data_IF_180336878736
#
_entry.id   IF_180336878736
#
_cell.length_a   1.000
_cell.length_b   1.000
_cell.length_c   1.000
_cell.angle_alpha   90.00
_cell.angle_beta   90.00
_cell.angle_gamma   90.00
#
_symmetry.space_group_name_H-M   'P 1'
#
loop_
_entity.id
_entity.type
_entity.pdbx_description
1 polymer ?
#
# COMPACT_ATOMS: atom_id res chain seq x y z
N UNK A 1 9.17 33.52 -8.00
CA UNK A 1 10.19 32.35 -7.51
C UNK A 1 9.08 31.30 -7.30
N UNK A 2 7.81 31.33 -6.77
CA UNK A 2 7.62 29.67 -6.40
C UNK A 2 7.06 28.97 -7.59
N UNK A 3 6.92 29.36 -8.55
CA UNK A 3 6.98 28.63 -10.12
C UNK A 3 8.06 27.72 -10.25
N UNK A 4 9.29 27.78 -10.09
CA UNK A 4 10.16 26.71 -10.61
C UNK A 4 10.46 25.54 -9.81
N UNK A 5 9.80 25.40 -8.70
CA UNK A 5 9.79 24.43 -7.45
C UNK A 5 8.64 23.14 -7.91
N UNK A 6 7.75 23.71 -8.71
CA UNK A 6 6.50 22.69 -8.68
C UNK A 6 6.75 21.72 -9.76
N UNK A 7 7.53 22.67 -10.91
CA UNK A 7 8.11 21.89 -12.09
C UNK A 7 9.31 21.24 -12.06
N UNK A 8 10.01 20.98 -10.81
CA UNK A 8 10.79 20.11 -10.59
C UNK A 8 10.54 18.76 -10.17
N UNK A 9 9.37 18.82 -9.02
CA UNK A 9 8.59 17.91 -8.28
C UNK A 9 7.95 16.94 -9.19
N UNK A 10 7.32 17.61 -10.09
CA UNK A 10 6.71 17.03 -11.08
C UNK A 10 7.36 16.37 -11.97
N UNK A 11 8.33 16.64 -12.78
CA UNK A 11 9.12 15.79 -13.47
C UNK A 11 9.99 14.75 -12.64
N UNK A 12 10.14 14.48 -11.74
CA UNK A 12 10.61 13.45 -11.16
C UNK A 12 9.48 12.42 -10.87
N UNK A 13 8.47 13.14 -10.37
CA UNK A 13 7.23 11.98 -10.72
C UNK A 13 6.99 11.50 -12.06
N UNK A 14 7.00 12.00 -13.11
CA UNK A 14 6.72 11.61 -14.25
C UNK A 14 8.19 10.76 -14.68
N UNK A 15 9.22 10.67 -14.66
CA UNK A 15 10.33 9.78 -14.86
C UNK A 15 10.86 8.56 -14.03
N UNK A 16 9.98 8.62 -13.08
CA UNK A 16 9.56 7.58 -11.83
C UNK A 16 8.81 6.49 -12.40
N UNK A 17 7.50 7.08 -13.06
CA UNK A 17 6.67 6.10 -14.01
C UNK A 17 6.75 5.90 -14.93
N UNK A 18 7.78 6.31 -15.72
CA UNK A 18 8.15 5.85 -16.82
C UNK A 18 9.51 4.20 -16.66
N UNK A 19 9.81 4.40 -16.09
CA UNK A 19 10.80 3.04 -15.35
C UNK A 19 10.05 1.64 -15.30
N UNK A 20 8.74 1.76 -14.95
CA UNK A 20 8.01 0.30 -14.65
C UNK A 20 7.39 -0.33 -16.18
N UNK A 21 8.00 -0.88 -16.73
CA UNK A 21 7.52 -1.56 -18.13
C UNK A 21 7.21 -2.92 -17.57
N UNK A 22 5.66 -3.18 -17.53
CA UNK A 22 5.03 -4.28 -17.76
C UNK A 22 3.35 -4.39 -17.43
N UNK A 23 3.15 -2.92 -16.96
CA UNK A 23 1.79 -3.45 -16.40
C UNK A 23 0.66 -2.31 -16.45
N UNK A 24 0.84 -1.85 -18.08
CA UNK A 24 0.21 -0.64 -18.70
C UNK A 24 -1.49 -0.30 -18.17
N UNK A 25 -2.06 -1.27 -17.91
CA UNK A 25 -3.26 -1.49 -17.58
C UNK A 25 -3.90 -0.63 -16.00
N UNK A 26 -2.75 -1.45 -15.33
CA UNK A 26 -2.63 -1.06 -13.83
C UNK A 26 -2.48 -0.35 -13.41
N UNK A 27 -1.10 -0.02 -13.91
CA UNK A 27 -0.05 1.37 -14.36
C UNK A 27 -1.43 2.59 -14.82
N UNK A 28 -2.18 2.80 -15.45
CA UNK A 28 -2.78 3.66 -15.88
C UNK A 28 -4.13 3.66 -14.86
N UNK A 29 -4.20 3.07 -14.38
CA UNK A 29 -6.20 3.19 -13.02
C UNK A 29 -4.70 3.79 -11.66
N UNK A 30 -4.08 3.52 -11.45
CA UNK A 30 -3.57 3.64 -9.97
C UNK A 30 -2.56 4.82 -10.13
N UNK A 31 -1.43 5.17 -11.31
CA UNK A 31 -0.43 6.19 -11.21
C UNK A 31 -1.27 7.66 -11.20
N UNK A 32 -2.32 8.05 -11.76
CA UNK A 32 -3.01 8.91 -11.46
C UNK A 32 -3.62 9.29 -10.59
N UNK A 33 -4.64 7.82 -9.72
CA UNK A 33 -4.60 8.22 -8.27
C UNK A 33 -3.77 8.66 -7.26
N UNK A 34 -2.60 7.97 -7.46
CA UNK A 34 -1.51 8.66 -6.18
C UNK A 34 -0.71 9.41 -6.53
N UNK A 35 -0.78 10.23 -7.90
CA UNK A 35 -0.47 11.79 -7.91
C UNK A 35 -1.32 12.49 -7.34
N UNK A 36 -2.56 11.82 -7.60
CA UNK A 36 -3.39 12.85 -6.68
C UNK A 36 -3.49 13.00 -5.18
N UNK A 37 -3.08 11.89 -4.74
CA UNK A 37 -2.73 11.99 -3.59
C UNK A 37 -1.88 12.43 -2.91
N UNK A 38 -0.67 12.33 -3.65
CA UNK A 38 0.56 13.11 -3.49
C UNK A 38 0.38 14.49 -3.25
N UNK A 39 -0.33 15.47 -4.78
CA UNK A 39 -0.65 16.64 -4.59
C UNK A 39 -1.74 17.14 -3.84
N UNK A 40 -2.76 16.67 -3.16
CA UNK A 40 -3.41 16.88 -2.06
C UNK A 40 -2.25 17.00 -0.93
N UNK A 41 -1.50 16.12 -0.36
CA UNK A 41 -0.25 16.16 0.45
C UNK A 41 0.86 17.30 0.80
N UNK A 42 0.91 17.49 -1.01
CA UNK A 42 1.98 18.95 -1.11
C UNK A 42 1.62 19.72 -0.10
N UNK A 43 0.56 20.07 0.09
CA UNK A 43 0.08 21.53 0.84
C UNK A 43 -0.39 20.94 2.68
N UNK A 44 -0.14 19.97 3.17
CA UNK A 44 -0.26 19.51 4.20
C UNK A 44 0.64 19.47 5.44
N UNK A 45 0.30 19.66 6.38
CA UNK A 45 1.58 19.95 7.70
C UNK A 45 2.64 18.67 7.19
N UNK A 46 3.83 19.48 7.91
CA UNK A 46 4.85 18.30 7.79
C UNK A 46 4.63 16.80 8.80
N UNK A 47 3.84 16.43 9.73
CA UNK A 47 3.86 16.04 10.34
C UNK A 47 2.09 15.09 9.88
N UNK A 48 1.63 15.73 8.69
CA UNK A 48 0.46 14.43 8.07
C UNK A 48 1.10 12.82 8.02
N UNK A 49 -0.31 12.26 8.33
CA UNK A 49 0.61 10.63 8.23
C UNK A 49 0.40 10.32 6.44
N UNK A 50 0.21 10.92 5.57
CA UNK A 50 0.53 10.51 3.96
C UNK A 50 -0.35 9.41 3.53
N UNK A 51 -1.89 9.34 4.31
CA UNK A 51 -2.50 7.72 4.68
C UNK A 51 -3.13 7.85 3.29
N UNK A 52 -3.39 6.90 2.70
CA UNK A 52 -4.02 6.49 1.19
C UNK A 52 -5.17 4.80 2.13
N UNK A 53 -6.60 5.20 2.05
CA UNK A 53 -7.50 4.01 2.22
C UNK A 53 -7.70 3.45 0.57
N UNK A 54 -7.09 2.12 0.69
CA UNK A 54 -8.32 1.71 -0.87
C UNK A 54 -9.18 0.02 -0.70
N UNK A 55 -10.25 0.16 -0.42
CA UNK A 55 -11.10 -0.73 -0.80
C UNK A 55 -11.36 -1.57 -1.95
N UNK A 56 -11.20 -3.11 -1.59
CA UNK A 56 -11.26 -3.91 -3.10
C UNK A 56 -10.11 -3.67 -3.96
N UNK A 57 -8.95 -3.24 -3.51
CA UNK A 57 -7.73 -2.99 -4.04
C UNK A 57 -7.63 -4.20 -4.52
N UNK A 58 -6.72 -3.88 -6.48
CA UNK A 58 -6.10 -4.33 -6.94
C UNK A 58 -6.73 -5.81 -7.62
N UNK A 59 -8.52 -6.02 -7.52
CA UNK A 59 -8.82 -6.72 -7.83
C UNK A 59 -8.69 -7.10 -9.33
N UNK A 60 -8.58 -8.16 -9.83
CA UNK A 60 -7.91 -8.14 -11.10
C UNK A 60 -6.97 -7.77 -11.87
N UNK A 61 -6.10 -7.68 -11.08
CA UNK A 61 -4.62 -7.15 -11.07
C UNK A 61 -3.53 -8.56 -10.78
N UNK A 62 -3.16 -8.71 -11.95
CA UNK A 62 -1.81 -9.96 -11.89
C UNK A 62 -0.89 -9.29 -11.07
N UNK A 63 -0.04 -10.37 -10.31
CA UNK A 63 0.53 -10.11 -8.89
C UNK A 63 1.73 -9.42 -9.07
N UNK A 64 2.25 -9.47 -10.50
CA UNK A 64 3.69 -8.25 -10.79
C UNK A 64 3.52 -6.70 -10.76
N UNK A 65 2.16 -6.87 -11.14
CA UNK A 65 1.56 -5.38 -11.43
C UNK A 65 1.38 -4.72 -10.01
N UNK A 66 0.73 -5.85 -8.64
CA UNK A 66 0.69 -5.63 -7.53
C UNK A 66 1.78 -5.15 -6.71
N UNK A 67 2.95 -6.18 -6.69
CA UNK A 67 4.37 -6.38 -6.50
C UNK A 67 4.71 -4.61 -6.72
N UNK A 68 4.58 -3.97 -7.93
CA UNK A 68 5.00 -3.10 -8.45
C UNK A 68 4.63 -1.79 -7.82
N UNK A 69 2.72 -1.79 -7.79
CA UNK A 69 2.03 -1.17 -7.07
C UNK A 69 1.73 -0.93 -5.78
N UNK A 70 2.70 -1.72 -4.49
CA UNK A 70 3.14 -1.75 -3.45
C UNK A 70 4.56 -0.82 -3.47
N UNK A 71 5.83 -1.35 -4.39
CA UNK A 71 6.47 -0.24 -4.67
C UNK A 71 6.51 0.51 -4.43
N UNK A 72 5.78 1.35 -5.86
CA UNK A 72 5.31 2.86 -5.79
C UNK A 72 4.77 3.36 -4.36
N UNK A 73 3.83 2.89 -3.53
CA UNK A 73 3.15 3.21 -2.69
C UNK A 73 4.59 3.55 -1.80
N UNK A 74 5.20 2.45 -1.67
CA UNK A 74 6.72 2.64 -0.22
C UNK A 74 7.66 3.93 -1.12
N UNK A 75 7.77 4.03 -2.53
CA UNK A 75 8.56 5.32 -2.61
C UNK A 75 7.87 6.45 -2.73
N UNK A 76 6.85 6.40 -2.42
CA UNK A 76 6.12 7.73 -2.14
C UNK A 76 5.88 8.18 -0.91
N UNK A 77 6.34 7.21 -0.20
CA UNK A 77 6.32 7.52 1.59
C UNK A 77 4.55 7.27 1.79
N UNK A 78 4.12 6.61 1.21
CA UNK A 78 2.53 6.26 1.45
C UNK A 78 2.31 5.53 2.80
N UNK A 79 1.82 5.83 3.81
CA UNK A 79 0.81 4.77 4.63
C UNK A 79 -0.21 4.26 4.15
N UNK A 80 -0.54 2.71 4.12
CA UNK A 80 -1.36 2.37 3.44
C UNK A 80 -2.28 1.87 4.00
N UNK A 81 -3.74 1.81 4.19
CA UNK A 81 -5.08 0.86 4.80
C UNK A 81 -5.49 -0.39 3.18
N UNK A 82 -5.45 -1.10 2.96
CA UNK A 82 -6.10 -2.05 2.11
C UNK A 82 -6.78 -3.08 2.88
N UNK A 83 -8.17 -3.35 1.63
CA UNK A 83 -9.00 -4.49 1.98
C UNK A 83 -8.78 -5.22 0.84
N UNK A 84 -8.75 -6.52 0.58
CA UNK A 84 -8.74 -7.37 -0.46
C UNK A 84 -9.27 -8.77 -0.14
N UNK A 85 -9.75 -9.02 -0.86
CA UNK A 85 -10.39 -10.67 -0.82
C UNK A 85 -8.78 -12.00 -1.08
N UNK A 86 -7.97 -11.30 -1.38
CA UNK A 86 -7.19 -12.36 -2.09
C UNK A 86 -5.20 -12.08 -1.57
N UNK A 87 -5.05 -11.01 -1.09
CA UNK A 87 -3.94 -10.13 -1.19
C UNK A 87 -3.22 -10.12 0.68
N UNK A 88 -1.90 -10.67 0.46
CA UNK A 88 -1.43 -10.25 1.74
C UNK A 88 -0.46 -9.31 1.89
N UNK A 89 0.11 -8.89 1.07
CA UNK A 89 0.95 -7.92 0.83
C UNK A 89 2.21 -8.36 1.44
N UNK A 90 2.46 -9.26 1.74
CA UNK A 90 3.90 -9.78 2.13
C UNK A 90 4.97 -10.07 0.96
N UNK A 91 4.89 -8.77 0.32
CA UNK A 91 6.06 -8.88 -0.85
C UNK A 91 7.78 -7.58 0.35
N UNK A 92 8.69 -8.39 -0.48
CA UNK A 92 10.07 -8.22 -0.73
C UNK A 92 10.06 -6.37 -0.83
N UNK A 93 9.48 -5.67 -1.35
CA UNK A 93 9.21 -4.08 -1.40
C UNK A 93 8.17 -3.55 -0.11
N UNK A 94 7.64 -4.48 0.76
CA UNK A 94 7.20 -3.71 1.87
C UNK A 94 7.70 -3.82 2.93
N UNK A 95 8.22 -2.93 3.30
CA UNK A 95 9.17 -2.78 4.85
C UNK A 95 8.73 -3.48 6.25
N UNK A 96 7.35 -3.15 6.08
CA UNK A 96 6.49 -3.34 7.38
C UNK A 96 4.73 -3.31 7.01
N UNK A 97 4.26 -4.36 7.78
CA UNK A 97 2.90 -4.13 7.46
C UNK A 97 1.93 -5.35 8.09
N UNK A 98 1.19 -4.69 8.75
CA UNK A 98 -0.24 -5.71 10.11
C UNK A 98 -1.09 -6.09 8.96
N UNK A 99 -0.90 -7.69 9.03
CA UNK A 99 -2.56 -8.66 7.87
C UNK A 99 -3.10 -8.91 9.01
N UNK A 100 -4.47 -8.88 8.35
CA UNK A 100 -5.93 -9.03 9.54
C UNK A 100 -6.75 -10.02 9.04
N UNK A 101 -6.50 -11.40 8.38
CA UNK A 101 -7.15 -12.19 7.99
C UNK A 101 -8.56 -12.62 8.49
N UNK A 102 -9.45 -12.05 7.81
CA UNK A 102 -10.83 -12.32 8.39
C UNK A 102 -11.56 -13.71 8.14
N UNK A 103 -11.90 -14.90 8.70
CA UNK A 103 -12.03 -15.95 8.57
C UNK A 103 -13.26 -15.86 9.36
N UNK A 104 -14.79 -16.76 8.45
CA UNK A 104 -15.81 -16.83 9.07
C UNK A 104 -16.23 -18.75 8.83
N UNK A 105 -16.05 -18.72 9.48
CA UNK A 105 -16.29 -20.92 9.57
C UNK A 105 -17.60 -20.55 9.14
N UNK A 106 -17.72 -22.24 8.14
CA UNK A 106 -19.60 -22.44 7.46
C UNK A 106 -19.83 -22.29 9.01
N UNK A 107 -21.64 -22.07 9.03
CA UNK A 107 -22.77 -21.53 10.15
C UNK A 107 -22.18 -21.14 11.47
N UNK A 108 -20.97 -20.72 11.41
CA UNK A 108 -20.30 -19.67 12.49
C UNK A 108 -21.12 -18.41 12.26
N UNK A 109 -21.84 -17.89 14.17
CA UNK A 109 -22.40 -16.22 14.38
C UNK A 109 -21.40 -15.29 13.99
N UNK A 110 -19.81 -15.54 13.90
CA UNK A 110 -18.92 -14.70 14.67
C UNK A 110 -17.95 -15.09 13.05
N UNK A 111 -16.94 -13.68 13.11
CA UNK A 111 -15.86 -14.09 12.59
C UNK A 111 -14.75 -13.68 13.30
N UNK A 112 -13.76 -14.59 12.95
CA UNK A 112 -12.17 -14.66 13.66
C UNK A 112 -11.75 -13.63 12.68
N UNK A 113 -10.27 -13.24 13.55
CA UNK A 113 -9.37 -12.80 12.69
C UNK A 113 -7.72 -12.98 14.00
N UNK A 114 -6.90 -13.51 12.29
CA UNK A 114 -6.00 -13.88 12.60
C UNK A 114 -4.81 -12.60 12.40
N UNK A 115 -3.99 -12.36 13.24
CA UNK A 115 -2.95 -11.48 12.89
C UNK A 115 -1.95 -11.88 12.60
N UNK A 116 -1.28 -11.01 11.55
CA UNK A 116 0.14 -11.40 11.25
C UNK A 116 1.20 -10.27 10.99
N UNK A 117 2.16 -10.09 11.54
CA UNK A 117 3.01 -9.65 11.51
C UNK A 117 4.20 -9.79 10.12
N UNK A 118 4.25 -8.67 9.30
CA UNK A 118 5.88 -8.89 8.17
C UNK A 118 6.46 -7.51 8.20
N UNK A 119 8.07 -8.07 8.38
CA UNK A 119 8.67 -7.22 9.21
C UNK A 119 9.95 -7.20 7.99
N UNK A 120 9.19 -6.95 6.30
CA UNK A 120 10.17 -7.39 5.09
C UNK A 120 10.54 -8.37 5.05
N UNK A 121 10.62 -9.64 5.99
CA UNK A 121 11.63 -10.45 5.34
C UNK A 121 10.55 -11.69 5.99
N UNK A 122 10.13 -11.69 7.57
CA UNK A 122 9.11 -12.88 7.62
C UNK A 122 7.51 -12.48 8.05
N UNK A 123 7.18 -13.17 8.05
CA UNK A 123 5.32 -12.87 8.26
C UNK A 123 5.08 -13.82 9.13
N UNK A 124 4.86 -13.48 10.75
CA UNK A 124 4.76 -14.25 11.47
C UNK A 124 3.21 -14.21 12.06
N UNK A 125 2.40 -15.15 12.35
CA UNK A 125 1.36 -14.98 13.18
C UNK A 125 1.62 -14.31 14.52
N UNK A 126 0.69 -13.69 15.36
CA UNK A 126 0.23 -12.94 16.52
C UNK A 126 -0.23 -13.76 17.16
N UNK A 127 0.36 -14.29 18.71
CA UNK A 127 -0.04 -14.94 19.75
C UNK A 127 -0.44 -14.59 20.54
N UNK A 128 -1.87 -14.93 21.64
CA UNK A 128 -1.68 -13.94 22.73
C UNK A 128 -0.46 -13.82 23.50
N UNK A 129 0.26 -14.42 23.58
CA UNK A 129 1.82 -14.32 24.49
C UNK A 129 2.06 -13.46 23.62
N UNK A 130 2.02 -12.91 22.64
CA UNK A 130 2.70 -11.23 22.06
C UNK A 130 2.33 -10.51 22.68
N UNK A 131 0.80 -10.48 23.02
CA UNK A 131 -0.04 -9.14 23.41
C UNK A 131 0.30 -9.03 24.58
N UNK A 132 0.88 -10.39 25.52
CA UNK A 132 1.16 -9.84 26.77
C UNK A 132 2.48 -8.89 27.42
N UNK A 133 3.16 -8.50 26.52
CA UNK A 133 4.92 -8.12 26.76
C UNK A 133 4.90 -6.71 25.80
N UNK A 134 3.39 -6.21 25.88
CA UNK A 134 3.49 -4.95 25.31
C UNK A 134 3.11 -3.69 26.35
#
# INVERSE_FOLDING_TARGET
EIGVRLVGSEMCIRDRFFTFSGGEKAMSMYVPLFSAVVAKYAGARQDAPYLISLDEAFAGVDEMNIRDMFRLMVEFDFNFMINSQILWGDYDTVPALAIYQLVRPENAKYVTVIRYIWNGNIKSMVTEKDLSHG
#
